data_IF_507044292787
#
_entry.id   IF_507044292787
#
_cell.length_a   1.000
_cell.length_b   1.000
_cell.length_c   1.000
_cell.angle_alpha   90.00
_cell.angle_beta   90.00
_cell.angle_gamma   90.00
#
_symmetry.space_group_name_H-M   'P 1'
#
loop_
_entity.id
_entity.type
_entity.pdbx_description
1 polymer ?
#
# COMPACT_ATOMS: atom_id res chain seq x y z
N UNK A 1 35.34 -48.31 -19.37
CA UNK A 1 35.52 -47.55 -19.04
C UNK A 1 34.21 -46.98 -18.74
N UNK A 2 33.32 -47.32 -17.72
CA UNK A 2 32.11 -46.26 -17.49
C UNK A 2 33.05 -45.45 -16.34
N UNK A 3 32.22 -44.74 -16.42
CA UNK A 3 31.28 -43.45 -14.84
C UNK A 3 31.26 -41.94 -15.37
N UNK A 4 29.47 -42.38 -15.68
CA UNK A 4 29.35 -40.86 -15.78
C UNK A 4 28.60 -40.48 -14.08
N UNK A 5 28.34 -39.42 -14.57
CA UNK A 5 28.18 -38.78 -12.81
C UNK A 5 28.92 -37.34 -12.62
N UNK A 6 28.27 -36.18 -12.33
CA UNK A 6 27.13 -35.89 -11.97
C UNK A 6 26.93 -34.46 -11.95
N UNK A 7 25.66 -33.97 -12.71
CA UNK A 7 25.09 -32.54 -12.74
C UNK A 7 24.72 -31.84 -11.81
N UNK A 8 25.84 -30.71 -10.92
CA UNK A 8 24.79 -30.62 -9.89
C UNK A 8 23.48 -29.34 -10.09
N UNK A 9 22.36 -29.47 -9.76
CA UNK A 9 21.35 -28.03 -9.44
C UNK A 9 21.31 -28.24 -8.20
N UNK A 10 21.62 -28.46 -7.13
CA UNK A 10 21.17 -28.12 -5.75
C UNK A 10 21.70 -26.74 -5.71
N UNK A 11 22.53 -25.83 -5.52
CA UNK A 11 22.85 -24.56 -5.39
C UNK A 11 21.95 -23.44 -5.31
N UNK A 12 21.32 -23.64 -6.58
CA UNK A 12 20.36 -22.82 -7.17
C UNK A 12 18.80 -22.59 -6.23
N UNK A 13 18.62 -24.17 -6.12
CA UNK A 13 17.06 -24.05 -5.16
C UNK A 13 17.08 -23.69 -4.03
N UNK A 14 17.96 -23.97 -3.10
CA UNK A 14 18.82 -23.43 -2.25
C UNK A 14 18.05 -21.88 -1.76
N UNK A 15 18.97 -20.92 -2.72
CA UNK A 15 18.84 -19.58 -2.86
C UNK A 15 17.61 -19.22 -3.05
N UNK A 16 16.89 -19.51 -3.94
CA UNK A 16 15.20 -19.37 -3.97
C UNK A 16 14.23 -19.90 -3.07
N UNK A 17 14.49 -20.59 -1.97
CA UNK A 17 13.57 -20.64 -0.53
C UNK A 17 13.95 -19.96 0.67
N UNK A 18 15.73 -19.48 0.40
CA UNK A 18 15.53 -18.36 1.41
C UNK A 18 15.13 -17.06 0.91
N UNK A 19 15.30 -17.06 -0.38
CA UNK A 19 14.48 -15.84 -0.74
C UNK A 19 13.06 -15.54 -0.26
N UNK A 20 12.19 -16.37 -0.57
CA UNK A 20 10.59 -16.63 -0.21
C UNK A 20 10.47 -16.69 1.15
N UNK A 21 11.16 -17.64 1.94
CA UNK A 21 11.31 -17.41 3.64
C UNK A 21 11.80 -16.15 4.19
N UNK A 22 12.61 -15.22 3.39
CA UNK A 22 13.22 -13.70 4.48
C UNK A 22 11.91 -13.25 3.74
N UNK A 23 11.21 -12.89 2.39
CA UNK A 23 9.87 -11.98 2.34
C UNK A 23 8.83 -12.62 2.99
N UNK A 24 9.09 -13.59 2.77
CA UNK A 24 7.79 -14.30 4.19
C UNK A 24 8.19 -13.42 5.78
N UNK A 25 9.34 -13.50 6.51
CA UNK A 25 9.77 -12.90 7.48
C UNK A 25 9.50 -11.48 7.43
N UNK A 26 9.81 -10.78 6.19
CA UNK A 26 9.60 -9.33 6.53
C UNK A 26 8.23 -8.57 6.48
N UNK A 27 7.19 -9.58 5.76
CA UNK A 27 6.13 -9.47 5.29
C UNK A 27 5.07 -9.35 7.19
N UNK A 28 5.44 -10.61 7.45
CA UNK A 28 5.25 -10.98 8.94
C UNK A 28 5.47 -9.42 10.04
N UNK A 29 6.94 -9.14 9.97
CA UNK A 29 7.61 -8.06 10.70
C UNK A 29 6.82 -6.63 10.04
N UNK A 30 6.34 -6.61 8.95
CA UNK A 30 6.27 -4.91 8.46
C UNK A 30 4.31 -5.00 9.12
N UNK A 31 3.92 -6.36 8.95
CA UNK A 31 2.26 -6.56 9.61
C UNK A 31 2.40 -6.19 11.10
N UNK A 32 3.24 -6.67 12.19
CA UNK A 32 3.57 -6.56 12.94
C UNK A 32 3.66 -5.11 13.34
N UNK A 33 4.32 -4.10 12.73
CA UNK A 33 4.71 -2.41 12.98
C UNK A 33 3.29 -2.21 12.40
N UNK A 34 2.62 -2.53 11.22
CA UNK A 34 1.30 -1.49 11.08
C UNK A 34 0.49 -1.74 12.07
N UNK A 35 0.23 -2.67 12.99
CA UNK A 35 -0.43 -2.70 14.05
C UNK A 35 -0.12 -1.83 15.10
N UNK A 36 0.84 -1.27 15.40
CA UNK A 36 1.73 -0.58 16.44
C UNK A 36 0.92 0.91 16.55
N UNK A 37 0.29 0.99 17.29
CA UNK A 37 -0.30 2.24 17.76
C UNK A 37 0.47 3.63 17.44
N UNK A 38 1.65 3.21 17.79
CA UNK A 38 3.28 4.62 17.52
C UNK A 38 2.80 5.06 16.26
N UNK A 39 2.37 4.00 14.90
CA UNK A 39 2.59 4.20 13.57
C UNK A 39 1.22 4.35 12.70
N UNK A 40 0.13 4.91 13.94
CA UNK A 40 -1.14 4.85 13.40
C UNK A 40 -1.41 5.84 11.99
N UNK A 41 -0.17 6.71 12.08
CA UNK A 41 -0.09 7.88 11.10
C UNK A 41 0.04 7.42 10.05
N UNK A 42 0.49 5.81 9.72
CA UNK A 42 1.25 5.28 8.67
C UNK A 42 0.22 4.84 8.23
N UNK A 43 -0.72 4.90 6.67
CA UNK A 43 -1.53 4.42 5.77
C UNK A 43 -1.01 2.42 5.75
N UNK A 44 -1.61 2.14 6.09
CA UNK A 44 -2.14 0.14 6.33
C UNK A 44 -1.59 -0.84 4.73
N UNK A 45 -1.31 0.14 3.61
CA UNK A 45 -0.25 0.29 2.71
C UNK A 45 -0.01 1.35 2.18
N UNK A 46 1.48 1.11 2.88
CA UNK A 46 2.20 2.42 2.75
C UNK A 46 3.57 2.30 1.75
N UNK A 47 3.33 3.24 0.37
CA UNK A 47 4.20 3.12 -0.43
C UNK A 47 5.40 3.71 0.06
N UNK A 48 7.28 3.83 -0.15
CA UNK A 48 8.24 4.89 0.48
C UNK A 48 7.69 6.01 -0.28
N UNK A 49 7.51 6.44 -0.73
CA UNK A 49 6.91 8.42 -1.08
C UNK A 49 6.19 8.63 -0.37
N UNK A 50 4.70 7.72 0.25
CA UNK A 50 4.10 8.05 1.74
C UNK A 50 5.22 8.28 2.83
N UNK A 51 5.63 7.33 3.37
CA UNK A 51 6.42 6.85 4.71
C UNK A 51 7.58 8.58 4.68
N UNK A 52 8.52 8.67 3.20
CA UNK A 52 9.46 9.71 3.23
C UNK A 52 8.05 11.07 3.34
N UNK A 53 7.21 11.13 2.72
CA UNK A 53 6.60 12.31 2.90
C UNK A 53 6.02 12.52 4.32
N UNK A 54 5.65 11.37 5.16
CA UNK A 54 5.64 11.57 6.87
C UNK A 54 6.67 11.96 7.04
N UNK A 55 7.52 11.33 6.93
CA UNK A 55 9.19 11.71 7.33
C UNK A 55 9.55 13.12 7.37
N UNK A 56 9.45 13.54 6.14
CA UNK A 56 9.28 15.35 5.77
C UNK A 56 8.67 15.95 6.47
N UNK A 57 6.96 15.63 7.21
CA UNK A 57 6.45 16.31 7.37
C UNK A 57 6.47 16.83 8.83
N UNK A 58 7.21 15.67 9.60
CA UNK A 58 8.03 15.21 11.13
C UNK A 58 9.06 16.18 11.13
N UNK A 59 10.04 16.60 10.10
CA UNK A 59 11.03 17.24 9.63
C UNK A 59 10.69 18.82 9.08
N UNK A 60 9.37 19.04 9.50
CA UNK A 60 9.29 20.17 8.81
C UNK A 60 9.36 20.41 7.13
N UNK A 61 9.73 19.63 6.86
CA UNK A 61 9.96 20.34 5.02
C UNK A 61 8.62 19.37 3.87
N UNK A 62 7.43 19.59 4.55
CA UNK A 62 6.27 19.18 3.86
C UNK A 62 5.02 19.47 4.82
N UNK A 63 4.21 20.15 4.44
CA UNK A 63 2.88 20.40 5.03
C UNK A 63 1.88 19.58 5.02
N UNK A 64 0.77 20.00 5.66
CA UNK A 64 -0.23 19.52 6.22
C UNK A 64 -1.56 20.07 5.73
N UNK A 65 -2.20 19.63 4.62
CA UNK A 65 -3.52 20.35 4.07
C UNK A 65 -4.40 19.52 4.94
N UNK A 66 -5.58 20.49 4.97
CA UNK A 66 -7.03 19.97 4.83
C UNK A 66 -8.06 20.53 4.09
N UNK A 67 -8.50 19.09 3.77
CA UNK A 67 -9.64 19.50 2.53
C UNK A 67 -10.60 19.23 3.36
N UNK A 68 -11.96 20.56 3.04
CA UNK A 68 -13.27 19.76 3.19
C UNK A 68 -13.96 19.51 1.80
N UNK A 69 -15.04 18.40 2.25
CA UNK A 69 -15.56 17.81 1.30
C UNK A 69 -17.65 18.51 1.30
N UNK A 70 -17.75 18.96 0.52
CA UNK A 70 -19.23 19.14 0.15
C UNK A 70 -20.23 18.71 0.69
N UNK A 71 -19.74 17.76 1.91
CA UNK A 71 -20.70 17.13 2.88
C UNK A 71 -20.23 17.45 4.07
N UNK A 72 -19.90 18.56 4.69
CA UNK A 72 -18.93 18.97 5.54
C UNK A 72 -18.19 18.42 6.87
N UNK A 73 -18.24 16.99 5.63
CA UNK A 73 -16.71 16.35 6.78
C UNK A 73 -15.43 16.91 6.24
N UNK A 74 -14.13 16.69 6.83
CA UNK A 74 -12.59 17.44 6.08
C UNK A 74 -12.43 16.13 6.86
N UNK A 75 -10.98 16.13 5.84
CA UNK A 75 -9.59 15.08 5.99
C UNK A 75 -8.33 15.71 5.81
N UNK A 76 -7.36 15.25 6.54
CA UNK A 76 -5.82 16.13 6.27
C UNK A 76 -5.25 15.09 5.36
N UNK A 77 -3.90 15.91 4.60
CA UNK A 77 -3.13 15.29 3.37
C UNK A 77 -2.11 16.03 3.68
N UNK A 78 -1.17 14.84 3.71
CA UNK A 78 0.56 15.46 3.80
C UNK A 78 1.33 15.72 2.68
N UNK A 79 1.37 16.78 2.04
CA UNK A 79 2.27 16.87 1.13
C UNK A 79 3.82 17.69 0.86
N UNK A 80 4.49 17.44 -0.08
CA UNK A 80 5.99 18.04 0.12
C UNK A 80 5.80 19.59 0.25
N UNK A 81 6.48 20.23 0.56
CA UNK A 81 6.36 21.98 0.60
C UNK A 81 6.79 22.23 -0.94
N UNK A 82 7.56 21.61 -1.88
CA UNK A 82 7.55 21.75 -3.39
C UNK A 82 6.44 21.03 -4.35
N UNK A 83 5.25 20.09 -3.47
CA UNK A 83 4.46 20.05 -4.17
C UNK A 83 3.83 20.92 -5.23
N UNK A 84 3.57 20.35 -6.81
CA UNK A 84 2.38 20.85 -7.26
C UNK A 84 1.25 20.52 -6.98
N UNK A 85 0.18 21.41 -7.79
CA UNK A 85 -1.28 21.34 -7.81
C UNK A 85 -1.83 19.83 -8.53
N UNK A 86 -1.00 19.40 -9.08
CA UNK A 86 -1.26 18.24 -10.02
C UNK A 86 -1.15 16.78 -8.73
N UNK A 87 0.22 17.26 -7.86
CA UNK A 87 0.45 16.06 -6.49
C UNK A 87 -0.61 16.31 -5.51
N UNK A 88 -1.15 17.24 -5.07
CA UNK A 88 -2.08 17.35 -3.87
C UNK A 88 -3.77 16.86 -4.43
N UNK A 89 -4.07 17.08 -5.77
CA UNK A 89 -5.34 16.21 -6.61
C UNK A 89 -4.92 15.08 -6.64
N UNK A 90 -3.87 14.38 -6.75
CA UNK A 90 -3.60 12.85 -6.93
C UNK A 90 -3.76 12.47 -4.48
N UNK A 91 -3.10 13.37 -4.22
CA UNK A 91 -2.89 12.43 -3.11
C UNK A 91 -4.38 12.71 -2.07
N UNK A 92 -5.02 13.99 -2.51
CA UNK A 92 -6.50 14.00 -2.47
C UNK A 92 -7.21 12.81 -2.57
N UNK A 93 -7.43 11.60 -4.22
CA UNK A 93 -7.98 11.41 -4.81
C UNK A 93 -7.56 9.85 -3.93
N UNK A 94 -6.02 9.43 -3.94
CA UNK A 94 -6.02 8.27 -2.84
C UNK A 94 -5.96 8.21 -1.14
N UNK A 95 -6.45 9.60 -0.63
CA UNK A 95 -6.57 9.93 0.36
C UNK A 95 -8.35 9.37 0.84
N UNK A 96 -8.88 9.67 -0.32
CA UNK A 96 -10.49 9.59 -0.22
C UNK A 96 -10.55 7.76 -0.41
N UNK A 97 -10.40 7.37 -1.47
CA UNK A 97 -9.76 5.66 -1.85
C UNK A 97 -9.77 4.81 -0.66
N UNK A 98 -8.74 5.41 -0.06
CA UNK A 98 -8.37 4.98 1.37
C UNK A 98 -9.44 4.69 2.23
N UNK A 99 -9.97 6.14 2.74
CA UNK A 99 -11.30 6.32 3.59
C UNK A 99 -12.26 5.46 3.21
N UNK A 100 -12.77 5.25 1.30
CA UNK A 100 -13.82 4.27 1.28
C UNK A 100 -13.70 3.05 1.22
N UNK A 101 -12.29 2.48 1.10
CA UNK A 101 -11.81 1.50 1.28
C UNK A 101 -12.01 1.04 2.70
N UNK A 102 -11.67 2.10 3.85
CA UNK A 102 -12.15 1.21 5.21
C UNK A 102 -12.78 1.11 5.42
N UNK A 103 -14.24 2.11 4.87
CA UNK A 103 -15.61 2.15 5.32
C UNK A 103 -16.15 1.08 4.58
N UNK A 104 -15.59 0.31 3.51
CA UNK A 104 -16.01 -0.67 2.83
C UNK A 104 -15.19 -2.17 3.29
N UNK A 105 -14.82 -2.37 5.05
CA UNK A 105 -14.17 -3.42 5.15
C UNK A 105 -14.91 -4.24 4.98
N UNK A 106 -14.24 -5.47 5.08
CA UNK A 106 -14.25 -7.43 4.76
C UNK A 106 -15.83 -7.64 4.02
N UNK A 107 -16.12 -6.16 3.48
CA UNK A 107 -17.93 -6.56 2.44
C UNK A 107 -16.97 -7.24 0.83
N UNK A 108 -16.90 -8.50 0.84
CA UNK A 108 -16.54 -8.85 -0.71
C UNK A 108 -17.71 -8.19 -1.79
N UNK A 109 -16.61 -7.58 -2.89
CA UNK A 109 -17.62 -7.00 -4.18
C UNK A 109 -17.34 -8.73 -4.86
N UNK A 110 -18.31 -9.19 -5.24
CA UNK A 110 -17.53 -10.11 -6.27
C UNK A 110 -17.78 -9.31 -7.52
N UNK A 111 -16.65 -8.96 -7.94
CA UNK A 111 -16.64 -8.55 -9.32
C UNK A 111 -17.63 -9.66 -10.02
N UNK A 112 -18.85 -9.78 -10.10
CA UNK A 112 -19.89 -10.49 -11.23
C UNK A 112 -20.39 -9.28 -12.12
N UNK A 113 -19.49 -8.92 -13.55
CA UNK A 113 -20.22 -8.55 -14.40
C UNK A 113 -20.97 -7.28 -14.34
N UNK A 114 -20.26 -6.34 -14.23
CA UNK A 114 -21.30 -4.86 -15.15
C UNK A 114 -20.72 -4.52 -15.91
N UNK A 115 -21.63 -5.61 -17.04
CA UNK A 115 -21.49 -4.67 -18.69
C UNK A 115 -22.62 -6.14 -18.95
N UNK A 116 -23.30 -5.38 -19.05
CA UNK A 116 -24.62 -5.70 -20.40
C UNK A 116 -25.87 -6.75 -19.66
N UNK A 117 -27.13 -6.18 -19.68
CA UNK A 117 -28.25 -6.73 -19.89
C UNK A 117 -29.15 -6.67 -18.78
N UNK A 118 -29.17 -5.92 -18.02
CA UNK A 118 -30.96 -6.19 -17.44
C UNK A 118 -31.71 -6.09 -18.05
N UNK A 119 -32.51 -7.38 -18.67
CA UNK A 119 -34.28 -7.41 -19.19
C UNK A 119 -34.18 -8.49 -18.34
N UNK A 120 -35.32 -7.75 -17.40
CA UNK A 120 -36.70 -9.15 -16.89
C UNK A 120 -37.96 -8.82 -17.78
N UNK A 121 -38.40 -9.28 -18.52
CA UNK A 121 -38.90 -9.97 -19.01
C UNK A 121 -38.55 -11.03 -20.37
#
# INVERSE_FOLDING_TARGET
>A
MDSAGASKPEEEVAAYQSSEANQARLQSMLAALLDDPLLADVPRKPSLADVDTLINLELGSAMRVTVLKLDNTSFDVAVLNTATLKDLKLAIRKKITEIEQGQMGHRHISCGRISSDIHVI
#
